data_IF_639343435771
#
_entry.id   IF_639343435771
#
_cell.length_a   1.000
_cell.length_b   1.000
_cell.length_c   1.000
_cell.angle_alpha   90.00
_cell.angle_beta   90.00
_cell.angle_gamma   90.00
#
_symmetry.space_group_name_H-M   'P 1'
#
loop_
_entity.id
_entity.type
_entity.pdbx_description
1 polymer ?
#
# COMPACT_ATOMS: atom_id res chain seq x y z
N UNK A 1 14.22 -1.15 7.29
CA UNK A 1 13.48 -0.86 6.65
C UNK A 1 11.94 -0.70 6.89
N UNK A 2 11.03 -1.37 7.94
CA UNK A 2 10.04 -1.45 8.33
C UNK A 2 10.04 -0.26 9.40
N UNK A 3 10.92 -0.01 9.79
CA UNK A 3 10.79 1.07 11.13
C UNK A 3 10.69 2.41 10.71
N UNK A 4 10.99 2.86 9.29
CA UNK A 4 10.64 4.10 8.80
C UNK A 4 9.00 4.08 8.34
N UNK A 5 8.61 3.07 8.06
CA UNK A 5 6.82 3.36 8.01
C UNK A 5 6.65 2.99 9.22
N UNK A 6 6.64 2.48 9.84
CA UNK A 6 6.31 2.28 11.64
C UNK A 6 6.02 3.47 12.09
N UNK A 7 7.17 4.57 11.75
CA UNK A 7 7.46 5.78 12.21
C UNK A 7 6.48 6.84 11.28
N UNK A 8 6.51 6.48 10.59
CA UNK A 8 5.48 7.47 9.52
C UNK A 8 4.12 7.24 10.01
N UNK A 9 3.62 5.61 9.87
CA UNK A 9 2.45 5.81 10.67
C UNK A 9 2.03 6.38 11.92
N UNK A 10 3.02 6.07 13.35
CA UNK A 10 2.73 6.24 14.70
C UNK A 10 3.02 8.05 14.37
N UNK A 11 3.41 9.10 13.31
CA UNK A 11 3.42 10.15 13.36
C UNK A 11 1.83 10.44 12.48
N UNK A 12 1.26 9.62 11.87
CA UNK A 12 -0.39 10.02 11.40
C UNK A 12 -1.39 10.16 12.39
N UNK A 13 -1.92 11.35 12.50
CA UNK A 13 -3.25 11.54 13.35
C UNK A 13 -4.05 10.38 13.06
N UNK A 14 -4.75 9.91 12.43
CA UNK A 14 -5.48 9.21 12.18
C UNK A 14 -5.35 7.74 12.32
N UNK A 15 -4.12 7.59 12.43
CA UNK A 15 -3.42 6.19 12.99
C UNK A 15 -3.73 5.69 14.41
N UNK A 16 -4.88 4.77 14.58
CA UNK A 16 -4.94 4.83 15.91
C UNK A 16 -4.68 3.20 16.99
N UNK A 17 -4.04 2.55 15.59
CA UNK A 17 -3.15 1.29 15.64
C UNK A 17 -2.62 0.68 14.86
N UNK A 18 -1.43 -0.21 14.76
CA UNK A 18 -0.71 -1.09 13.82
C UNK A 18 -0.56 -2.65 13.61
N UNK A 19 -0.51 -3.51 12.96
CA UNK A 19 -1.08 -4.48 12.66
C UNK A 19 0.40 -5.12 11.70
N UNK A 20 1.28 -5.70 11.92
CA UNK A 20 2.01 -6.33 10.76
C UNK A 20 1.77 -7.97 11.03
N UNK A 21 1.90 -8.15 9.24
CA UNK A 21 1.77 -8.94 9.26
C UNK A 21 3.11 -10.03 8.88
N UNK A 22 4.18 -10.52 9.78
CA UNK A 22 5.57 -11.02 10.22
C UNK A 22 5.46 -12.05 9.06
N UNK A 23 6.70 -12.45 8.01
CA UNK A 23 7.06 -13.02 7.33
C UNK A 23 7.35 -14.50 8.75
N UNK A 24 7.43 -15.65 8.08
CA UNK A 24 7.84 -16.43 8.99
C UNK A 24 9.03 -16.66 9.84
N UNK A 25 8.77 -17.00 10.95
CA UNK A 25 10.51 -16.91 11.53
C UNK A 25 10.82 -15.87 12.03
N UNK A 26 9.92 -14.26 11.75
CA UNK A 26 10.75 -13.01 11.77
C UNK A 26 9.63 -12.82 12.94
N UNK A 27 8.88 -12.97 13.83
CA UNK A 27 7.67 -12.40 14.57
C UNK A 27 8.89 -11.91 15.87
N UNK A 28 9.77 -12.22 16.30
CA UNK A 28 10.62 -12.06 17.73
C UNK A 28 11.26 -10.65 17.20
N UNK A 29 11.55 -10.55 15.85
CA UNK A 29 12.77 -9.67 15.38
C UNK A 29 12.03 -8.66 15.24
N UNK A 30 10.30 -8.80 14.95
CA UNK A 30 9.49 -7.30 14.22
C UNK A 30 9.16 -7.11 15.97
N UNK A 31 8.86 -7.87 16.96
CA UNK A 31 8.41 -7.65 18.15
C UNK A 31 9.63 -6.24 19.18
N UNK A 32 10.50 -7.03 18.66
CA UNK A 32 11.77 -6.36 18.95
C UNK A 32 11.40 -4.66 18.43
N UNK A 33 11.44 -4.15 17.35
CA UNK A 33 11.64 -3.49 16.39
C UNK A 33 9.76 -2.32 16.44
N UNK A 34 9.20 -3.35 17.09
CA UNK A 34 7.64 -2.92 17.12
C UNK A 34 6.60 -2.76 17.87
N UNK A 35 7.42 -3.00 19.21
CA UNK A 35 7.03 -3.58 20.20
C UNK A 35 5.80 -2.80 20.87
N UNK A 36 5.05 -1.73 20.11
CA UNK A 36 3.78 -1.31 20.12
C UNK A 36 2.58 -1.70 19.32
N UNK A 37 2.77 -2.70 18.50
CA UNK A 37 2.87 -2.79 17.26
C UNK A 37 2.28 -4.69 17.29
N UNK A 38 0.79 -5.03 16.66
CA UNK A 38 -0.07 -6.04 16.76
C UNK A 38 1.25 -6.84 15.92
N UNK A 39 1.66 -8.23 16.26
CA UNK A 39 2.18 -9.09 15.37
C UNK A 39 1.74 -10.41 14.75
N UNK A 40 1.24 -10.42 13.51
CA UNK A 40 0.46 -12.24 13.10
C UNK A 40 1.31 -12.64 12.19
N UNK A 41 1.13 -13.68 12.11
CA UNK A 41 1.88 -14.52 11.14
C UNK A 41 1.56 -13.97 9.90
N UNK A 42 2.25 -13.88 8.66
CA UNK A 42 1.76 -13.42 7.46
C UNK A 42 1.72 -14.97 6.97
N UNK A 43 0.45 -14.44 5.78
CA UNK A 43 0.37 -15.85 5.16
C UNK A 43 1.25 -16.65 3.95
N UNK A 44 0.63 -17.60 3.58
CA UNK A 44 1.08 -17.77 1.56
C UNK A 44 1.33 -16.92 0.61
N UNK A 45 0.74 -15.77 0.82
CA UNK A 45 0.53 -14.42 -0.29
C UNK A 45 0.08 -13.64 0.35
N UNK A 46 0.39 -12.69 -0.42
CA UNK A 46 0.13 -10.86 -0.16
C UNK A 46 -1.51 -10.88 0.95
N UNK A 47 -2.63 -11.12 0.08
CA UNK A 47 -3.61 -11.57 0.06
C UNK A 47 -3.90 -11.98 1.64
N UNK A 48 -3.42 -13.26 1.59
CA UNK A 48 -3.47 -14.11 3.06
C UNK A 48 -2.84 -13.65 4.17
N UNK A 49 -1.77 -12.65 3.74
CA UNK A 49 -1.18 -12.20 4.90
C UNK A 49 -2.18 -10.64 5.57
N UNK A 50 -2.38 -10.42 4.63
CA UNK A 50 -4.08 -9.03 4.98
C UNK A 50 -4.92 -9.63 5.44
N UNK A 51 -5.23 -10.65 4.65
CA UNK A 51 -6.40 -11.06 5.36
C UNK A 51 -6.26 -11.86 6.97
N UNK A 52 -4.94 -12.29 7.20
CA UNK A 52 -4.64 -12.69 8.72
C UNK A 52 -4.68 -11.24 9.84
N UNK A 53 -4.01 -9.77 9.24
CA UNK A 53 -3.86 -8.93 9.95
C UNK A 53 -5.13 -8.31 9.99
N UNK A 54 -6.07 -8.35 9.21
CA UNK A 54 -7.46 -7.71 9.06
C UNK A 54 -8.40 -8.12 10.82
N UNK A 55 -7.99 -9.75 10.29
CA UNK A 55 -8.31 -10.33 12.13
C UNK A 55 -8.37 -9.92 13.60
N UNK A 56 -7.44 -8.64 13.35
CA UNK A 56 -7.61 -7.52 14.61
C UNK A 56 -7.55 -6.39 14.64
N UNK A 57 -8.06 -6.23 12.95
CA UNK A 57 -8.45 -4.85 12.86
C UNK A 57 -10.23 -4.84 13.71
N UNK A 58 -10.37 -3.83 14.21
CA UNK A 58 -11.58 -3.53 14.57
C UNK A 58 -12.37 -1.93 14.13
N UNK A 59 -11.85 -1.39 13.49
CA UNK A 59 -12.20 -0.24 13.18
C UNK A 59 -12.99 -0.06 11.52
N UNK A 60 -13.48 0.88 11.43
CA UNK A 60 -14.59 1.25 10.09
C UNK A 60 -13.58 1.32 9.44
N UNK A 61 -12.47 1.61 9.22
CA UNK A 61 -11.51 2.05 8.17
C UNK A 61 -10.00 1.39 8.32
N UNK A 62 -9.26 0.97 7.25
CA UNK A 62 -8.14 0.21 7.46
C UNK A 62 -7.24 0.66 6.12
N UNK A 63 -5.79 1.15 6.89
CA UNK A 63 -4.83 1.29 5.54
C UNK A 63 -3.81 0.41 5.51
N UNK A 64 -3.61 -0.18 3.91
CA UNK A 64 -3.06 -1.59 3.59
C UNK A 64 -1.45 -0.37 3.19
N UNK A 65 -0.53 -1.14 3.68
CA UNK A 65 0.90 -0.29 3.41
C UNK A 65 1.94 -1.16 3.30
N UNK A 66 2.55 -1.37 2.05
CA UNK A 66 3.91 -2.00 1.89
C UNK A 66 5.19 -1.54 2.43
N UNK A 67 5.45 -1.99 3.32
CA UNK A 67 6.84 -2.07 4.46
C UNK A 67 7.89 -1.68 3.43
N UNK A 68 8.19 -2.28 2.38
CA UNK A 68 8.60 -1.67 1.19
C UNK A 68 8.63 -0.47 1.00
N UNK A 69 7.90 0.77 1.25
CA UNK A 69 7.48 2.18 0.93
C UNK A 69 8.21 2.81 2.18
N UNK A 70 9.62 3.24 2.54
CA UNK A 70 9.74 3.50 3.48
C UNK A 70 9.94 5.15 3.42
N UNK A 71 9.65 6.10 2.70
CA UNK A 71 9.36 7.22 1.89
C UNK A 71 7.78 7.74 2.09
N UNK A 72 6.74 6.99 2.24
CA UNK A 72 5.57 7.05 2.54
C UNK A 72 5.28 8.47 3.86
N UNK A 73 5.25 9.81 3.80
CA UNK A 73 4.86 10.77 4.94
C UNK A 73 3.92 10.53 5.29
N UNK A 74 3.91 10.92 6.85
CA UNK A 74 2.90 10.60 7.80
C UNK A 74 1.35 11.20 7.38
N UNK A 75 1.55 12.56 6.48
CA UNK A 75 0.54 13.17 5.88
C UNK A 75 -0.51 12.08 4.89
N UNK A 76 0.15 11.76 4.30
CA UNK A 76 0.13 10.63 2.78
C UNK A 76 -1.11 9.50 3.67
N UNK A 77 -1.00 9.36 5.08
CA UNK A 77 -1.95 8.53 6.03
C UNK A 77 -3.10 9.19 6.24
N UNK A 78 -3.10 10.49 6.75
CA UNK A 78 -4.21 10.96 7.29
C UNK A 78 -5.13 11.34 5.78
N UNK A 79 -4.23 12.11 4.67
CA UNK A 79 -5.04 12.44 3.60
C UNK A 79 -5.98 11.34 2.57
N UNK A 80 -5.40 9.65 2.85
CA UNK A 80 -5.73 9.35 2.30
C UNK A 80 -7.03 8.73 3.13
N UNK A 81 -7.12 8.93 4.76
CA UNK A 81 -8.40 8.21 5.77
C UNK A 81 -9.18 9.64 5.79
N UNK A 82 -8.62 10.65 5.55
CA UNK A 82 -10.36 12.09 5.28
C UNK A 82 -10.99 11.86 3.92
N UNK A 83 -9.76 11.88 2.94
CA UNK A 83 -10.59 11.43 1.59
C UNK A 83 -11.92 10.45 1.25
N UNK A 84 -11.08 9.04 2.08
CA UNK A 84 -12.28 8.01 1.91
C UNK A 84 -13.51 8.44 3.14
N UNK A 85 -13.09 9.39 4.38
CA UNK A 85 -14.25 9.68 5.44
C UNK A 85 -15.24 10.65 4.48
N UNK A 86 -14.28 11.27 3.57
CA UNK A 86 -15.44 12.40 2.92
C UNK A 86 -16.26 11.70 2.01
N UNK A 87 -15.91 10.75 1.44
CA UNK A 87 -16.76 9.75 0.22
C UNK A 87 -17.62 9.11 0.59
N UNK A 88 -18.71 8.63 1.20
CA UNK A 88 -19.27 7.40 1.45
C UNK A 88 -19.94 6.70 0.06
N UNK A 89 -19.32 7.07 -0.40
CA UNK A 89 -19.63 6.36 -2.25
C UNK A 89 -18.26 5.40 -2.65
N UNK A 90 -17.41 5.75 -1.90
CA UNK A 90 -16.13 4.54 -2.08
C UNK A 90 -15.58 4.09 -1.21
N UNK A 91 -15.29 2.69 -1.51
CA UNK A 91 -15.11 1.36 -0.86
C UNK A 91 -13.18 1.92 -0.49
N UNK A 92 -12.91 2.31 -1.64
CA UNK A 92 -11.14 2.35 -1.17
C UNK A 92 -10.45 3.62 -1.77
N UNK A 93 -9.79 3.93 -0.90
CA UNK A 93 -9.30 5.31 -1.63
C UNK A 93 -7.61 4.96 -1.89
N UNK A 94 -6.96 5.03 -2.78
CA UNK A 94 -5.57 4.19 -2.75
C UNK A 94 -4.58 5.64 -3.35
N UNK A 95 -3.55 5.78 -2.83
CA UNK A 95 -2.21 6.58 -2.90
C UNK A 95 -1.95 6.31 -4.40
N UNK A 96 -1.60 7.16 -5.34
CA UNK A 96 -1.32 6.85 -6.42
C UNK A 96 -0.25 8.04 -7.45
N UNK A 97 0.75 8.05 -8.21
CA UNK A 97 1.40 8.91 -9.01
C UNK A 97 1.01 8.93 -10.25
N UNK A 98 1.30 10.08 -10.97
CA UNK A 98 0.97 10.38 -12.32
C UNK A 98 2.53 9.10 -13.33
N UNK A 99 2.29 8.59 -14.12
CA UNK A 99 3.10 8.00 -14.72
C UNK A 99 3.88 9.27 -15.77
N UNK A 100 5.34 9.28 -15.59
CA UNK A 100 6.14 10.48 -16.30
C UNK A 100 6.75 9.92 -17.60
N UNK A 101 6.78 8.91 -17.76
CA UNK A 101 7.39 8.30 -19.07
C UNK A 101 6.23 7.83 -20.14
N UNK A 102 6.69 7.74 -21.68
CA UNK A 102 5.88 7.23 -22.20
C UNK A 102 5.97 5.64 -22.08
N UNK A 103 4.23 5.80 -22.25
CA UNK A 103 4.07 3.71 -22.15
C UNK A 103 3.74 3.29 -23.27
N UNK A 104 4.48 1.89 -24.09
CA UNK A 104 4.47 1.30 -24.80
C UNK A 104 3.98 -0.09 -24.86
N UNK A 105 2.83 -0.40 -25.30
CA UNK A 105 2.33 -2.16 -25.66
C UNK A 105 3.19 -2.36 -26.64
N UNK A 106 3.63 -3.64 -26.05
CA UNK A 106 4.55 -4.58 -27.06
C UNK A 106 3.92 -5.95 -27.00
N UNK A 107 4.22 -6.55 -27.82
CA UNK A 107 3.79 -8.46 -28.32
C UNK A 107 5.02 -9.17 -27.80
N UNK A 108 4.98 -10.23 -27.37
CA UNK A 108 5.67 -11.01 -27.08
C UNK A 108 7.15 -11.25 -26.96
N UNK A 109 6.82 -10.82 -28.77
CA UNK A 109 8.23 -10.42 -29.62
C UNK A 109 9.27 -9.06 -29.19
N UNK A 110 8.70 -8.16 -28.40
CA UNK A 110 8.81 -7.17 -27.97
C UNK A 110 9.00 -5.60 -29.01
N UNK A 111 7.97 -6.33 -30.35
CA UNK A 111 7.21 -4.94 -31.36
C UNK A 111 6.21 -4.35 -30.28
N UNK A 112 6.58 -2.74 -31.08
CA UNK A 112 5.40 -1.66 -30.36
C UNK A 112 4.43 -2.09 -30.99
N UNK A 113 3.28 -2.46 -29.95
CA UNK A 113 2.14 -2.06 -30.87
C UNK A 113 0.74 -1.25 -30.82
N UNK A 114 1.14 -0.49 -29.67
CA UNK A 114 0.27 1.33 -29.31
C UNK A 114 1.52 1.71 -28.54
N UNK A 115 0.75 3.37 -28.65
CA UNK A 115 1.73 4.08 -27.74
C UNK A 115 0.08 4.37 -27.00
N UNK A 116 0.50 4.12 -25.26
CA UNK A 116 -0.55 4.09 -24.13
C UNK A 116 -0.63 5.90 -24.15
N UNK A 117 -1.93 5.92 -24.00
CA UNK A 117 -2.11 7.93 -23.79
C UNK A 117 -1.68 7.90 -22.01
N UNK A 118 -1.15 8.28 -21.63
CA UNK A 118 -0.61 8.61 -20.04
C UNK A 118 -1.48 9.41 -19.45
N UNK A 119 -2.50 10.42 -19.96
CA UNK A 119 -3.04 11.08 -19.23
C UNK A 119 -3.70 10.71 -18.37
N UNK A 120 -4.68 9.17 -18.66
CA UNK A 120 -5.45 8.44 -17.50
C UNK A 120 -4.58 7.75 -16.72
N UNK A 121 -3.21 7.23 -17.09
CA UNK A 121 -2.63 6.12 -16.54
C UNK A 121 -2.64 6.49 -14.78
N UNK A 122 -2.01 6.04 -13.96
CA UNK A 122 -1.67 5.99 -12.71
C UNK A 122 -0.55 4.69 -12.48
N UNK A 123 0.23 5.29 -11.69
CA UNK A 123 1.26 4.49 -10.95
C UNK A 123 0.57 4.14 -9.96
N UNK A 124 0.08 2.69 -9.05
CA UNK A 124 -0.75 3.01 -8.11
C UNK A 124 0.60 2.33 -7.07
N UNK A 125 0.21 3.04 -5.72
CA UNK A 125 1.34 3.39 -4.80
C UNK A 125 0.56 2.71 -3.32
N UNK A 126 1.12 2.47 -1.95
CA UNK A 126 0.27 2.49 -0.78
C UNK A 126 1.11 3.60 -0.07
N UNK A 127 0.26 4.28 1.37
CA UNK A 127 -0.79 3.17 1.74
C UNK A 127 -2.63 3.29 0.59
N UNK A 128 -2.59 2.20 0.37
CA UNK A 128 -4.02 2.13 0.43
C UNK A 128 -5.46 1.80 1.32
N UNK A 129 -5.92 2.95 1.92
CA UNK A 129 -7.11 3.04 2.38
C UNK A 129 -8.78 2.37 2.67
N UNK A 130 -8.94 1.04 3.04
CA UNK A 130 -10.26 1.00 2.61
C UNK A 130 -10.95 1.06 3.82
N UNK A 131 -12.66 0.66 3.46
CA UNK A 131 -13.70 0.35 4.52
C UNK A 131 -13.46 -1.19 4.61
N UNK A 132 -13.35 -1.38 5.73
CA UNK A 132 -12.88 -2.64 6.35
C UNK A 132 -13.61 -4.07 6.19
N UNK A 133 -15.25 -3.40 6.05
CA UNK A 133 -16.18 -4.59 5.66
C UNK A 133 -15.81 -4.89 4.00
N UNK A 134 -15.59 -3.95 3.47
CA UNK A 134 -15.17 -3.90 1.66
C UNK A 134 -13.98 -4.27 1.63
N UNK A 135 -12.96 -4.44 2.23
CA UNK A 135 -11.85 -5.22 1.97
C UNK A 135 -12.07 -6.60 2.63
N UNK A 136 -12.92 -6.75 3.52
CA UNK A 136 -13.16 -8.65 3.91
C UNK A 136 -13.50 -8.82 2.89
N UNK A 137 -15.08 -8.76 2.37
CA UNK A 137 -15.96 -9.33 1.66
C UNK A 137 -15.35 -9.47 0.26
N UNK A 138 -14.03 -8.39 0.23
CA UNK A 138 -13.67 -8.89 -1.08
C UNK A 138 -12.04 -9.93 -1.12
N UNK A 139 -11.82 -9.73 0.05
CA UNK A 139 -10.79 -11.30 0.29
C UNK A 139 -11.43 -12.36 0.61
N UNK A 140 -12.32 -12.57 0.63
CA UNK A 140 -13.39 -13.59 0.77
C UNK A 140 -13.45 -14.62 -1.00
N UNK A 141 -12.99 -13.84 -1.92
CA UNK A 141 -12.75 -14.32 -3.64
C UNK A 141 -12.47 -15.51 -3.33
N UNK A 142 -12.86 -16.20 -4.55
CA UNK A 142 -12.07 -17.19 -5.10
C UNK A 142 -10.44 -17.42 -5.34
N UNK A 143 -9.92 -18.48 -5.00
CA UNK A 143 -8.24 -18.69 -4.78
C UNK A 143 -7.88 -18.09 -6.26
N UNK A 144 -8.14 -18.32 -6.81
CA UNK A 144 -7.70 -17.88 -8.56
C UNK A 144 -7.76 -16.79 -8.48
N UNK A 145 -8.77 -15.67 -8.17
CA UNK A 145 -8.92 -14.61 -7.80
C UNK A 145 -7.71 -13.92 -7.22
N UNK A 146 -8.13 -14.29 -6.39
CA UNK A 146 -6.76 -13.82 -5.17
C UNK A 146 -4.91 -13.62 -5.44
N UNK A 147 -5.45 -14.90 -6.25
CA UNK A 147 -3.57 -15.32 -6.69
C UNK A 147 -3.52 -14.15 -7.92
N UNK A 148 -4.34 -13.51 -9.05
CA UNK A 148 -4.62 -13.04 -9.65
C UNK A 148 -4.17 -11.28 -9.52
N UNK A 149 -5.08 -10.96 -8.42
CA UNK A 149 -4.70 -9.82 -7.85
C UNK A 149 -3.24 -8.83 -7.84
N UNK A 150 -3.28 -7.48 -8.14
CA UNK A 150 -1.97 -7.32 -8.33
C UNK A 150 -1.70 -6.00 -7.07
N UNK A 151 -2.62 -5.66 -6.20
CA UNK A 151 -2.91 -5.29 -5.22
C UNK A 151 -3.85 -5.42 -4.53
N UNK A 152 -4.81 -5.25 -3.28
CA UNK A 152 -5.82 -5.36 -2.67
C UNK A 152 -6.87 -4.55 -3.21
N UNK A 153 -6.48 -3.41 -3.68
CA UNK A 153 -8.28 -2.55 -4.58
C UNK A 153 -8.28 -3.21 -5.62
N UNK A 154 -7.84 -3.59 -6.27
CA UNK A 154 -8.29 -4.91 -7.56
C UNK A 154 -8.66 -5.87 -7.01
N UNK A 155 -8.85 -6.04 -6.04
CA UNK A 155 -10.07 -7.04 -5.15
C UNK A 155 -11.21 -6.20 -4.73
N UNK A 156 -11.50 -5.07 -4.30
CA UNK A 156 -12.48 -4.28 -4.26
C UNK A 156 -13.46 -4.18 -5.91
N UNK A 157 -12.26 -3.70 -7.00
CA UNK A 157 -13.08 -3.33 -8.27
C UNK A 157 -13.64 -4.53 -8.91
N UNK A 158 -12.97 -5.44 -8.61
CA UNK A 158 -13.45 -7.09 -9.14
C UNK A 158 -14.59 -7.39 -8.36
N UNK A 159 -14.91 -7.04 -7.05
CA UNK A 159 -16.31 -7.24 -6.00
C UNK A 159 -17.52 -6.28 -6.53
N UNK A 160 -17.12 -5.38 -7.74
CA UNK A 160 -17.97 -4.16 -7.93
C UNK A 160 -17.68 -3.24 -6.98
N UNK A 161 -16.92 -2.75 -6.20
CA UNK A 161 -16.89 -1.79 -5.20
C UNK A 161 -16.38 -0.83 -6.24
N UNK A 162 -16.05 0.61 -5.51
CA UNK A 162 -15.81 1.79 -5.89
C UNK A 162 -14.60 2.17 -5.34
N UNK A 163 -12.98 2.22 -6.35
CA UNK A 163 -11.85 2.77 -6.04
C UNK A 163 -11.56 4.22 -6.23
N UNK A 164 -11.30 5.19 -5.46
CA UNK A 164 -10.75 6.62 -5.89
C UNK A 164 -9.42 6.54 -5.87
N UNK A 165 -8.24 6.94 -6.52
CA UNK A 165 -7.80 7.82 -6.53
C UNK A 165 -7.32 9.12 -6.21
N UNK A 166 -6.19 9.01 -5.29
CA UNK A 166 -5.28 10.34 -3.98
C UNK A 166 -3.89 10.46 -4.83
N UNK A 167 -3.54 11.63 -4.93
CA UNK A 167 -2.39 12.01 -5.84
C UNK A 167 -1.61 12.17 -4.82
N UNK A 168 -0.32 11.18 -5.05
CA UNK A 168 0.78 11.01 -3.89
C UNK A 168 1.57 12.15 -4.68
N UNK A 169 2.33 13.43 -3.97
CA UNK A 169 2.95 14.44 -4.62
C UNK A 169 4.49 14.53 -4.04
N UNK A 170 4.66 13.68 -3.15
CA UNK A 170 5.93 13.10 -2.41
C UNK A 170 6.78 11.73 -3.11
N UNK A 171 8.05 11.93 -3.29
CA UNK A 171 8.34 10.28 -3.83
C UNK A 171 8.27 9.55 -3.19
N UNK A 172 7.88 8.68 -3.38
CA UNK A 172 7.44 7.31 -2.55
C UNK A 172 7.95 5.57 -3.51
N UNK A 173 8.79 5.77 -3.51
CA UNK A 173 9.27 4.20 -4.36
C UNK A 173 8.81 3.24 -3.82
N UNK A 174 8.84 2.19 -4.59
CA UNK A 174 8.86 0.39 -3.58
C UNK A 174 10.11 -0.03 -3.82
N UNK A 175 11.09 -0.36 -2.69
CA UNK A 175 11.99 -0.94 -2.90
C UNK A 175 12.08 -2.20 -3.27
N UNK A 176 12.41 -2.65 -4.65
CA UNK A 176 12.51 -3.88 -5.13
C UNK A 176 13.83 -4.20 -5.11
N UNK A 177 15.05 -3.53 -5.64
CA UNK A 177 16.33 -3.41 -6.01
C UNK A 177 17.22 -2.77 -5.05
N UNK A 178 18.67 -3.25 -5.07
CA UNK A 178 19.34 -2.64 -4.58
C UNK A 178 19.71 -1.80 -5.11
N UNK A 179 19.09 -0.92 -5.97
CA UNK A 179 19.49 0.48 -7.00
C UNK A 179 18.53 1.51 -6.09
N UNK A 180 17.31 0.99 -6.14
CA UNK A 180 16.14 1.91 -4.84
C UNK A 180 16.39 2.22 -3.92
N UNK A 181 17.44 0.71 -2.90
CA UNK A 181 17.80 1.38 -1.66
C UNK A 181 18.99 2.33 -1.79
N UNK A 182 19.25 2.46 -2.64
CA UNK A 182 20.49 3.82 -2.70
C UNK A 182 19.78 4.95 -3.10
N UNK A 183 18.47 5.02 -4.01
CA UNK A 183 17.74 6.42 -3.75
C UNK A 183 17.43 6.23 -2.97
N UNK A 184 16.63 5.41 -1.93
CA UNK A 184 15.65 5.49 -0.21
C UNK A 184 16.62 6.20 0.10
N UNK A 185 17.87 5.73 -0.19
CA UNK A 185 19.25 6.34 1.59
C UNK A 185 19.20 7.69 1.60
N UNK A 186 19.21 8.28 -0.25
CA UNK A 186 19.84 9.68 -0.09
C UNK A 186 18.62 10.26 0.07
N UNK A 187 17.42 10.38 -0.55
CA UNK A 187 16.21 10.72 0.12
C UNK A 187 16.14 10.89 1.12
N UNK A 188 16.16 9.48 1.92
CA UNK A 188 16.09 9.57 3.54
C UNK A 188 16.88 11.11 4.53
N UNK A 189 18.42 10.82 3.81
CA UNK A 189 19.47 11.65 4.27
C UNK A 189 19.23 13.04 4.12
N UNK A 190 18.37 13.36 2.87
CA UNK A 190 18.21 14.92 2.69
C UNK A 190 17.22 15.22 3.48
N UNK A 191 16.20 14.30 3.79
CA UNK A 191 15.24 14.50 4.58
C UNK A 191 15.38 14.79 6.76
N UNK A 192 16.40 14.12 6.59
CA UNK A 192 17.10 14.21 7.33
C UNK A 192 18.18 16.09 8.23
N UNK A 193 18.92 16.11 7.14
CA UNK A 193 19.37 17.17 6.48
C UNK A 193 18.37 19.01 6.63
N UNK A 194 17.42 18.91 6.27
CA UNK A 194 16.23 19.80 5.71
C UNK A 194 15.00 19.81 7.35
N UNK A 195 14.73 18.85 8.24
CA UNK A 195 14.02 19.57 8.87
C UNK A 195 14.69 20.02 10.09
#
# INVERSE_FOLDING_TARGET
MIAWSLEAASRAESIAAVVIAAPPGHEAELRAVAPDAEIVPGGTSRSASVRNALEKVETELVLVHDAARPLAPASLFDEITAALSADASADAVIAAGRVADTLKRAGDDATVTETIDRAAIWAVQTPQGFRSEAIRGALDAPADQLAAATDDASLIELAGGTVRLHAATDPNPKLTTPADLRLVEALLQRRAEGG
#
